data_IF_822164718418
#
_entry.id   IF_822164718418
#
_cell.length_a   1.000
_cell.length_b   1.000
_cell.length_c   1.000
_cell.angle_alpha   90.00
_cell.angle_beta   90.00
_cell.angle_gamma   90.00
#
_symmetry.space_group_name_H-M   'P 1'
#
loop_
_entity.id
_entity.type
_entity.pdbx_description
1 polymer ?
#
# COMPACT_ATOMS: atom_id res chain seq x y z
N UNK A 1 -7.17 -3.63 -18.54
CA UNK A 1 -6.32 -4.29 -17.68
C UNK A 1 -6.04 -3.05 -16.30
N UNK A 2 -6.27 -4.09 -14.59
CA UNK A 2 -5.90 -3.21 -13.97
C UNK A 2 -4.71 -3.50 -13.14
N UNK A 3 -3.73 -2.97 -12.68
CA UNK A 3 -2.34 -3.34 -12.35
C UNK A 3 -2.67 -2.83 -10.87
N UNK A 4 -2.20 -4.02 -9.75
CA UNK A 4 -1.92 -3.65 -8.57
C UNK A 4 -0.42 -3.54 -7.89
N UNK A 5 0.19 -2.69 -7.31
CA UNK A 5 1.47 -3.04 -6.73
C UNK A 5 1.07 -3.29 -5.33
N UNK A 6 2.57 -4.24 -4.87
CA UNK A 6 2.13 -4.00 -3.15
C UNK A 6 1.00 -5.19 -2.94
N UNK A 7 0.68 -6.47 -3.90
CA UNK A 7 -0.51 -7.25 -4.05
C UNK A 7 -0.70 -8.20 -3.37
N UNK A 8 1.27 -8.47 -2.40
CA UNK A 8 1.34 -9.57 -1.83
C UNK A 8 1.60 -9.11 0.21
N UNK A 9 1.04 -7.90 -0.01
CA UNK A 9 0.86 -7.08 1.30
C UNK A 9 -0.25 -7.74 1.71
N UNK A 10 -1.07 -6.87 3.00
CA UNK A 10 -2.45 -7.43 3.44
C UNK A 10 -3.47 -6.64 2.79
N UNK A 11 -3.56 -5.34 2.69
CA UNK A 11 -4.70 -4.80 1.40
C UNK A 11 -4.72 -5.08 0.44
N UNK A 12 -3.18 -5.16 -0.34
CA UNK A 12 -3.17 -5.97 -1.68
C UNK A 12 -3.75 -6.89 -2.02
N UNK A 13 -3.36 -7.89 -1.32
CA UNK A 13 -4.06 -9.25 -0.91
C UNK A 13 -5.33 -9.52 -1.45
N UNK A 14 -6.32 -8.74 -0.06
CA UNK A 14 -7.55 -8.11 -0.51
C UNK A 14 -8.04 -7.63 -1.27
N UNK A 15 -7.55 -6.71 -2.04
CA UNK A 15 -7.91 -5.95 -3.07
C UNK A 15 -7.90 -6.98 -3.86
N UNK A 16 -6.91 -7.88 -4.11
CA UNK A 16 -6.68 -9.04 -5.72
C UNK A 16 -7.74 -9.96 -5.71
N UNK A 17 -8.33 -10.66 -4.01
CA UNK A 17 -9.30 -11.04 -4.38
C UNK A 17 -10.40 -10.86 -4.79
N UNK A 18 -11.04 -9.54 -4.05
CA UNK A 18 -11.94 -8.63 -4.51
C UNK A 18 -11.92 -8.85 -5.94
N UNK A 19 -10.85 -7.89 -6.49
CA UNK A 19 -11.16 -7.91 -8.34
C UNK A 19 -11.48 -9.17 -8.93
N UNK A 20 -10.39 -10.40 -8.70
CA UNK A 20 -10.80 -11.98 -9.37
C UNK A 20 -12.10 -11.93 -9.01
N UNK A 21 -12.61 -11.99 -8.03
CA UNK A 21 -14.34 -12.26 -7.49
C UNK A 21 -15.18 -11.78 -8.58
N UNK A 22 -14.76 -10.10 -8.70
CA UNK A 22 -15.53 -9.93 -9.90
C UNK A 22 -15.24 -10.02 -11.01
N UNK A 23 -14.65 -11.14 -11.34
CA UNK A 23 -13.86 -11.09 -12.72
C UNK A 23 -13.36 -9.90 -13.44
N UNK A 24 -12.65 -9.30 -12.79
CA UNK A 24 -11.95 -7.93 -13.69
C UNK A 24 -10.48 -8.76 -13.73
N UNK A 25 -9.63 -8.39 -15.61
CA UNK A 25 -8.25 -8.57 -15.47
C UNK A 25 -7.77 -7.60 -14.47
N UNK A 26 -6.95 -8.48 -13.96
CA UNK A 26 -6.01 -8.24 -13.38
C UNK A 26 -4.21 -8.56 -13.22
N UNK A 27 -3.31 -7.92 -13.38
CA UNK A 27 -2.73 -8.01 -12.96
C UNK A 27 -1.59 -7.34 -11.72
N UNK A 28 -0.43 -8.47 -10.92
CA UNK A 28 -0.42 -7.81 -9.67
C UNK A 28 1.40 -8.18 -9.85
N UNK A 29 2.69 -7.02 -9.56
CA UNK A 29 3.58 -6.87 -9.10
C UNK A 29 4.27 -7.51 -7.86
N UNK A 30 4.77 -8.52 -8.00
CA UNK A 30 5.51 -9.49 -7.30
C UNK A 30 6.72 -9.59 -6.67
N UNK A 31 8.09 -8.99 -5.60
CA UNK A 31 9.30 -9.62 -5.99
C UNK A 31 10.16 -10.49 -5.68
N UNK A 32 9.02 -11.19 -5.23
CA UNK A 32 9.77 -12.52 -4.44
C UNK A 32 8.44 -13.52 -4.83
N UNK A 33 8.88 -15.20 -5.18
CA UNK A 33 7.71 -16.12 -5.49
C UNK A 33 7.01 -16.11 -3.87
N UNK A 34 8.08 -16.73 -3.16
CA UNK A 34 7.33 -16.76 -1.61
C UNK A 34 6.35 -15.92 -1.18
N UNK A 35 6.40 -14.54 -1.78
CA UNK A 35 5.67 -13.68 -0.75
C UNK A 35 4.72 -13.63 -2.10
N UNK A 36 4.39 -13.76 -3.34
CA UNK A 36 3.38 -14.25 -3.90
C UNK A 36 2.60 -15.57 -3.68
N UNK A 37 3.22 -16.22 -3.63
CA UNK A 37 2.45 -17.75 -3.23
C UNK A 37 1.78 -17.38 -1.71
N UNK A 38 2.29 -17.08 -0.55
CA UNK A 38 1.97 -16.87 0.27
C UNK A 38 0.85 -15.89 0.55
N UNK A 39 -0.18 -15.08 -0.70
CA UNK A 39 -1.36 -14.43 -1.20
C UNK A 39 -2.59 -16.01 -1.15
N UNK A 40 -2.70 -16.97 -1.31
CA UNK A 40 -2.90 -17.99 -1.64
C UNK A 40 -3.50 -18.30 0.03
N UNK A 41 -2.75 -17.88 0.68
CA UNK A 41 -3.05 -18.24 2.24
C UNK A 41 -3.98 -17.32 2.83
N UNK A 42 -3.78 -16.13 2.02
CA UNK A 42 -5.19 -15.01 2.26
C UNK A 42 -6.53 -15.30 1.49
N UNK A 43 -6.67 -15.97 0.77
CA UNK A 43 -7.62 -15.78 -0.05
C UNK A 43 -8.46 -17.15 0.38
N UNK A 44 -7.61 -18.12 0.61
CA UNK A 44 -8.23 -19.55 1.68
C UNK A 44 -9.26 -19.43 2.46
N UNK A 45 -8.94 -18.50 3.89
CA UNK A 45 -9.78 -17.30 4.52
C UNK A 45 -11.35 -17.25 4.52
N UNK A 46 -11.08 -17.03 3.00
CA UNK A 46 -12.63 -16.43 2.72
C UNK A 46 -13.23 -17.64 1.67
N UNK A 47 -12.44 -18.32 0.69
CA UNK A 47 -13.14 -18.94 -0.12
C UNK A 47 -12.57 -20.45 -0.26
N UNK A 48 -12.86 -21.40 -0.89
CA UNK A 48 -12.66 -22.79 -0.92
C UNK A 48 -12.30 -22.79 -2.18
N UNK A 49 -12.31 -21.87 -3.64
CA UNK A 49 -11.83 -22.12 -4.79
C UNK A 49 -10.92 -21.31 -4.85
N UNK A 50 -9.99 -20.60 -3.40
CA UNK A 50 -8.68 -20.02 -3.70
C UNK A 50 -7.85 -19.92 -4.76
N UNK A 51 -7.84 -21.07 -4.67
CA UNK A 51 -6.49 -21.18 -5.87
C UNK A 51 -6.81 -20.81 -7.42
N UNK A 52 -8.45 -21.27 -7.71
CA UNK A 52 -9.15 -20.74 -9.20
C UNK A 52 -9.10 -19.47 -8.91
N UNK A 53 -9.04 -18.64 -7.57
CA UNK A 53 -9.19 -17.03 -8.02
C UNK A 53 -8.23 -16.78 -8.29
N UNK A 54 -6.82 -17.04 -7.39
CA UNK A 54 -5.29 -17.17 -7.45
C UNK A 54 -4.87 -17.48 -9.19
N UNK A 55 -5.35 -18.13 -9.47
CA UNK A 55 -4.72 -18.28 -10.96
C UNK A 55 -5.49 -17.31 -12.07
N UNK A 56 -6.31 -16.93 -11.58
CA UNK A 56 -6.79 -15.50 -12.73
C UNK A 56 -5.99 -14.23 -12.66
N UNK A 57 -5.10 -14.43 -11.45
CA UNK A 57 -4.25 -13.10 -11.41
C UNK A 57 -2.87 -12.88 -12.43
N UNK A 58 -2.68 -12.49 -13.02
CA UNK A 58 -1.77 -12.32 -14.29
C UNK A 58 -0.66 -11.32 -12.98
N UNK A 59 0.19 -12.96 -12.89
CA UNK A 59 1.58 -12.31 -12.04
C UNK A 59 2.66 -11.94 -12.38
N UNK A 60 3.41 -10.23 -12.71
CA UNK A 60 4.98 -9.96 -13.34
C UNK A 60 5.76 -9.75 -12.01
N UNK A 61 6.87 -10.63 -12.43
CA UNK A 61 7.92 -9.92 -11.04
C UNK A 61 8.28 -8.73 -12.04
N UNK A 62 8.66 -8.01 -10.42
CA UNK A 62 9.21 -6.49 -10.89
C UNK A 62 8.96 -5.88 -9.56
N UNK A 63 10.00 -4.52 -9.67
CA UNK A 63 10.26 -3.61 -8.53
C UNK A 63 9.66 -2.57 -8.80
N UNK A 64 9.01 -1.71 -7.79
CA UNK A 64 8.70 -0.16 -7.52
C UNK A 64 9.78 0.81 -8.02
N UNK A 65 11.10 0.31 -7.90
CA UNK A 65 12.45 0.69 -7.61
C UNK A 65 13.12 0.97 -8.96
N UNK A 66 12.81 -0.15 -9.89
CA UNK A 66 13.19 -0.65 -11.12
C UNK A 66 12.12 0.15 -12.41
N UNK A 67 12.43 0.82 -13.30
CA UNK A 67 11.67 1.42 -13.87
C UNK A 67 11.01 0.80 -15.35
N UNK A 68 12.51 -0.08 -15.54
CA UNK A 68 11.70 -0.44 -16.98
C UNK A 68 11.05 -1.97 -16.36
N UNK A 69 10.73 -2.64 -15.61
CA UNK A 69 9.83 -3.45 -14.62
C UNK A 69 8.51 -3.08 -14.74
N UNK A 70 8.56 -1.55 -14.39
CA UNK A 70 7.16 -0.93 -14.00
C UNK A 70 6.71 -0.54 -16.04
N UNK A 71 7.49 -0.01 -16.98
CA UNK A 71 7.01 0.23 -17.75
C UNK A 71 6.11 -1.38 -18.48
N UNK A 72 7.60 -2.13 -18.47
CA UNK A 72 6.89 -3.99 -18.86
C UNK A 72 5.08 -3.88 -18.12
N UNK A 73 5.25 -3.92 -16.74
CA UNK A 73 4.01 -4.36 -15.81
C UNK A 73 2.49 -3.49 -16.56
N UNK A 74 2.89 -1.91 -17.43
CA UNK A 74 1.98 -1.32 -17.12
C UNK A 74 1.23 -1.39 -18.95
N UNK A 75 2.10 -2.53 -19.27
CA UNK A 75 1.43 -2.11 -20.99
C UNK A 75 -0.36 -2.98 -20.96
N UNK A 76 -1.14 -2.54 -21.84
CA UNK A 76 -2.32 -2.26 -21.66
C UNK A 76 -3.02 -2.33 -20.19
N UNK A 77 -2.43 -1.72 -19.38
CA UNK A 77 -3.12 -1.53 -18.00
C UNK A 77 -3.73 0.38 -18.42
N UNK A 78 -5.60 0.65 -18.36
CA UNK A 78 -5.89 1.41 -17.87
C UNK A 78 -6.37 1.70 -16.70
N UNK A 79 -5.81 1.17 -15.06
CA UNK A 79 -6.07 1.69 -13.75
C UNK A 79 -5.04 0.64 -12.64
N UNK A 80 -4.45 1.82 -12.04
CA UNK A 80 -3.36 1.71 -11.00
C UNK A 80 -3.89 1.52 -9.71
N UNK A 81 -3.97 0.46 -8.63
CA UNK A 81 -3.46 0.70 -7.67
C UNK A 81 -2.42 0.48 -6.78
N UNK A 82 -2.29 1.40 -6.27
CA UNK A 82 -0.86 1.56 -5.70
C UNK A 82 -0.70 0.79 -4.29
N UNK A 83 -0.21 -0.13 -3.80
CA UNK A 83 -0.83 -0.43 -2.40
C UNK A 83 0.68 -0.60 -1.92
N UNK A 84 1.78 -0.27 -2.91
CA UNK A 84 3.06 -1.05 -2.28
C UNK A 84 4.07 0.26 -1.39
N UNK A 85 4.00 -0.51 -0.30
CA UNK A 85 4.65 0.80 0.85
C UNK A 85 5.74 -0.33 1.76
N UNK A 86 6.59 0.46 2.24
CA UNK A 86 7.61 -0.28 3.48
C UNK A 86 7.01 0.40 4.63
N UNK A 87 6.98 -0.47 5.55
CA UNK A 87 6.89 0.17 6.99
C UNK A 87 7.95 -0.77 8.30
N UNK A 88 8.75 0.62 8.44
CA UNK A 88 9.64 -0.12 9.53
C UNK A 88 9.49 1.47 10.75
N UNK A 89 10.31 0.73 11.97
CA UNK A 89 10.60 1.56 13.18
C UNK A 89 11.90 1.33 13.50
N UNK A 90 12.77 0.71 12.78
CA UNK A 90 14.27 0.45 12.66
C UNK A 90 15.24 1.44 12.00
N UNK A 91 15.60 2.41 12.64
CA UNK A 91 16.47 3.42 12.70
C UNK A 91 17.32 3.03 11.03
N UNK A 92 18.24 2.00 10.93
CA UNK A 92 18.81 1.71 9.84
C UNK A 92 18.10 1.29 8.83
N UNK A 93 16.69 1.06 8.96
CA UNK A 93 15.69 0.29 7.64
C UNK A 93 14.90 1.97 7.17
N UNK A 94 15.00 3.16 7.48
CA UNK A 94 14.53 4.38 7.40
C UNK A 94 14.43 4.85 5.26
N UNK A 95 15.77 4.73 5.61
CA UNK A 95 16.47 5.39 4.43
C UNK A 95 15.95 4.43 3.06
N UNK A 96 16.11 3.03 3.49
CA UNK A 96 15.27 1.99 2.63
C UNK A 96 13.81 2.16 2.58
N UNK A 97 13.11 2.63 3.71
CA UNK A 97 11.39 2.64 3.86
C UNK A 97 11.06 3.82 2.59
N UNK A 98 12.32 5.64 2.85
CA UNK A 98 12.10 6.40 2.41
C UNK A 98 12.09 6.32 0.58
N UNK A 99 13.17 5.42 0.38
CA UNK A 99 13.42 5.48 -0.97
C UNK A 99 12.01 4.54 -1.27
N UNK A 100 11.68 3.37 -0.80
CA UNK A 100 10.37 2.93 -1.73
C UNK A 100 9.49 3.70 -1.35
N UNK A 101 8.71 4.41 -0.68
CA UNK A 101 7.79 4.84 -0.46
C UNK A 101 7.69 6.06 -1.17
N UNK A 102 8.89 6.92 -1.56
CA UNK A 102 8.70 8.44 -1.92
C UNK A 102 9.02 7.94 -3.82
N UNK A 103 10.98 7.23 -3.82
CA UNK A 103 11.10 6.91 -5.29
C UNK A 103 10.35 5.99 -6.16
N UNK A 104 10.03 5.00 -5.64
CA UNK A 104 8.92 3.69 -5.77
C UNK A 104 7.66 4.49 -6.37
N UNK A 105 7.21 5.73 -5.62
CA UNK A 105 5.98 6.48 -6.18
C UNK A 105 6.10 6.83 -7.06
N UNK A 106 7.12 7.84 -7.18
CA UNK A 106 7.74 8.70 -7.64
C UNK A 106 7.88 8.14 -9.42
N UNK A 107 8.68 7.04 -9.21
CA UNK A 107 8.42 6.43 -10.75
C UNK A 107 7.58 4.95 -11.14
N UNK A 108 6.96 4.88 -10.68
CA UNK A 108 5.30 5.01 -10.81
C UNK A 108 4.26 5.45 -11.58
N UNK A 109 4.02 6.55 -10.64
CA UNK A 109 3.22 7.91 -11.47
C UNK A 109 4.01 8.16 -12.62
N UNK A 110 5.24 8.31 -12.68
CA UNK A 110 5.74 8.82 -14.09
C UNK A 110 5.96 8.19 -15.20
N UNK A 111 5.77 6.44 -14.77
CA UNK A 111 5.60 5.71 -16.15
C UNK A 111 4.45 5.88 -16.23
N UNK A 112 3.34 6.03 -15.59
CA UNK A 112 1.80 5.99 -15.51
C UNK A 112 1.31 6.84 -16.61
N UNK A 113 1.67 8.64 -16.17
CA UNK A 113 1.82 9.67 -16.77
C UNK A 113 2.54 9.65 -18.07
N UNK A 114 3.96 8.73 -18.52
CA UNK A 114 4.39 9.06 -20.25
C UNK A 114 3.38 7.59 -20.27
N UNK A 115 2.66 6.83 -20.21
CA UNK A 115 1.54 6.10 -20.57
C UNK A 115 0.31 6.81 -21.48
N UNK A 116 0.11 7.75 -20.14
CA UNK A 116 -0.98 8.20 -20.45
C UNK A 116 -2.38 7.68 -20.13
N UNK A 117 -3.80 8.06 -20.18
CA UNK A 117 -4.82 7.70 -20.11
C UNK A 117 -4.96 6.58 -18.52
N UNK A 118 -4.24 6.68 -18.26
CA UNK A 118 -4.48 5.77 -17.08
C UNK A 118 -5.08 6.32 -15.77
N UNK A 119 -6.12 5.81 -14.77
CA UNK A 119 -6.66 6.37 -13.66
C UNK A 119 -5.62 5.57 -12.36
N UNK A 120 -5.24 6.53 -11.36
CA UNK A 120 -4.36 5.98 -10.71
C UNK A 120 -4.98 6.40 -9.12
N UNK A 121 -4.71 5.05 -8.68
CA UNK A 121 -4.97 5.24 -7.15
C UNK A 121 -3.98 4.77 -5.72
N UNK A 122 -4.37 5.69 -5.27
CA UNK A 122 -2.71 5.86 -4.35
C UNK A 122 -3.45 5.61 -2.65
N UNK A 123 -2.86 4.37 -2.19
CA UNK A 123 -2.94 4.20 -1.10
C UNK A 123 -1.97 4.69 0.04
N UNK A 124 -2.50 5.84 0.88
CA UNK A 124 -2.09 6.62 1.61
C UNK A 124 -1.84 5.89 2.85
N UNK A 125 -1.72 6.96 4.75
CA UNK A 125 -1.94 6.83 5.42
C UNK A 125 -2.47 8.22 6.46
N UNK A 126 -3.06 8.02 7.27
CA UNK A 126 -3.74 9.02 8.22
C UNK A 126 -2.34 9.54 8.73
N UNK A 127 -1.24 8.72 8.88
CA UNK A 127 0.77 9.79 9.24
C UNK A 127 0.62 10.91 8.23
N UNK A 128 0.28 10.35 6.75
CA UNK A 128 0.11 11.67 6.28
C UNK A 128 0.08 12.99 6.46
N UNK A 129 -1.23 12.54 6.99
CA UNK A 129 -1.86 14.50 7.56
C UNK A 129 -1.37 14.36 8.41
N UNK A 130 -1.68 16.28 8.56
CA UNK A 130 -1.07 17.15 9.21
C UNK A 130 -1.86 17.03 10.59
N UNK A 131 -0.80 17.54 11.68
CA UNK A 131 -1.28 17.41 13.00
C UNK A 131 -1.26 18.84 14.10
N UNK A 132 -1.93 19.20 14.51
CA UNK A 132 -1.65 20.52 15.30
C UNK A 132 -1.43 20.52 16.73
N UNK A 133 -2.29 19.21 16.95
CA UNK A 133 -2.28 19.38 18.51
C UNK A 133 -3.64 19.90 19.09
N UNK A 134 -4.11 20.49 18.10
CA UNK A 134 -5.18 21.39 19.33
C UNK A 134 -6.67 20.44 18.67
N UNK A 135 -6.43 19.09 17.41
CA UNK A 135 -8.03 19.14 17.07
C UNK A 135 -8.24 17.42 17.59
N UNK A 136 -9.42 17.47 18.04
CA UNK A 136 -9.81 15.70 18.19
C UNK A 136 -10.09 14.97 17.68
N UNK A 137 -10.98 15.87 15.95
CA UNK A 137 -10.34 14.91 14.98
C UNK A 137 -9.76 15.34 13.32
N UNK A 138 -8.84 14.35 13.19
CA UNK A 138 -8.23 14.22 11.90
C UNK A 138 -8.80 14.16 10.84
N UNK A 139 -8.74 15.09 9.78
CA UNK A 139 -9.30 14.60 8.56
C UNK A 139 -8.47 15.65 7.20
N UNK A 140 -8.87 15.05 5.55
CA UNK A 140 -7.93 15.42 5.42
C UNK A 140 -7.61 17.11 4.86
N UNK A 141 -8.63 17.67 5.69
CA UNK A 141 -8.10 19.50 5.88
C UNK A 141 -6.92 19.96 6.26
N UNK A 142 -6.65 18.99 7.11
CA UNK A 142 -5.49 19.39 7.99
C UNK A 142 -4.65 19.94 7.09
N UNK A 143 -3.58 20.27 7.56
CA UNK A 143 -2.04 21.14 6.83
C UNK A 143 -0.94 20.08 7.23
N UNK A 144 0.11 19.74 7.00
CA UNK A 144 1.14 19.19 7.13
C UNK A 144 2.20 20.25 7.38
N UNK A 145 2.64 19.64 9.06
CA UNK A 145 4.01 21.04 9.12
C UNK A 145 4.93 20.22 9.77
N UNK A 146 6.52 20.72 9.29
CA UNK A 146 7.51 20.11 9.73
C UNK A 146 7.20 20.17 10.98
N UNK A 147 8.07 18.96 11.58
CA UNK A 147 8.29 19.02 13.18
C UNK A 147 9.46 17.91 13.13
N UNK A 148 10.27 17.75 14.06
CA UNK A 148 10.75 16.69 15.12
C UNK A 148 10.40 16.09 15.46
N UNK A 149 8.67 16.07 15.84
CA UNK A 149 8.10 15.04 16.33
C UNK A 149 7.29 14.24 15.02
N UNK A 150 7.39 14.28 13.89
CA UNK A 150 7.10 13.51 12.95
C UNK A 150 7.82 12.71 12.17
N UNK A 151 7.19 11.17 12.91
CA UNK A 151 8.10 9.76 12.50
C UNK A 151 8.61 9.55 11.10
N UNK A 152 9.50 8.83 10.75
CA UNK A 152 9.86 8.98 9.48
C UNK A 152 9.03 8.30 8.36
N UNK A 153 8.09 7.03 9.40
CA UNK A 153 7.15 6.52 8.38
C UNK A 153 6.21 8.20 7.96
N UNK A 154 5.86 8.61 8.90
CA UNK A 154 4.86 9.82 8.49
C UNK A 154 5.53 10.48 7.33
N UNK A 155 7.03 11.19 7.55
CA UNK A 155 7.31 12.16 6.74
C UNK A 155 7.29 11.28 5.08
N UNK A 156 7.50 9.86 5.50
CA UNK A 156 8.03 9.36 3.82
C UNK A 156 6.18 9.20 3.46
N UNK A 157 5.42 9.01 3.79
CA UNK A 157 4.02 8.85 3.04
C UNK A 157 3.93 10.05 2.91
N UNK A 158 3.81 11.26 3.59
CA UNK A 158 3.23 12.74 3.17
C UNK A 158 4.44 12.87 2.16
N UNK A 159 5.87 12.53 2.03
CA UNK A 159 6.37 12.71 0.78
C UNK A 159 5.80 12.64 -0.79
N UNK A 160 5.24 10.85 -0.51
CA UNK A 160 4.94 9.90 -1.35
C UNK A 160 3.84 10.66 -2.08
N UNK A 161 3.03 11.25 -1.24
CA UNK A 161 1.83 11.92 -1.56
C UNK A 161 2.15 13.33 -2.40
N UNK A 162 2.92 14.12 -1.74
CA UNK A 162 3.67 15.05 -2.69
C UNK A 162 3.88 14.22 -4.39
N UNK A 163 4.80 13.64 -4.53
CA UNK A 163 4.69 12.90 -6.00
C UNK A 163 3.45 12.52 -6.62
N UNK A 164 2.58 12.23 -6.08
CA UNK A 164 1.06 11.65 -6.38
C UNK A 164 0.55 13.25 -6.92
N UNK A 165 0.51 14.18 -6.21
CA UNK A 165 -0.44 15.45 -5.91
C UNK A 165 0.63 16.02 -7.26
N UNK A 166 1.83 16.24 -7.74
CA UNK A 166 2.42 16.50 -8.53
C UNK A 166 1.75 15.99 -10.01
N UNK A 167 1.62 15.13 -9.39
CA UNK A 167 1.15 13.78 -11.25
C UNK A 167 0.04 14.73 -11.46
N UNK A 168 -0.97 15.20 -10.20
CA UNK A 168 -2.21 15.62 -10.73
C UNK A 168 -2.70 16.51 -11.57
N UNK A 169 -1.24 17.73 -10.99
CA UNK A 169 -1.39 19.22 -11.99
C UNK A 169 -0.73 18.54 -13.95
N UNK A 170 0.15 17.09 -13.62
CA UNK A 170 0.33 17.25 -14.77
C UNK A 170 0.16 16.50 -15.65
N UNK A 171 -1.29 15.79 -15.19
CA UNK A 171 -2.70 15.66 -15.83
C UNK A 171 -2.78 14.05 -15.93
N UNK A 172 -2.03 13.24 -14.22
CA UNK A 172 -2.73 11.85 -14.39
C UNK A 172 -4.08 12.05 -13.29
N UNK A 173 -5.05 11.28 -14.12
CA UNK A 173 -6.08 11.17 -13.35
C UNK A 173 -5.62 10.41 -11.78
N UNK A 174 -6.02 10.96 -10.94
CA UNK A 174 -5.16 10.38 -9.45
C UNK A 174 -6.16 10.24 -8.29
N UNK A 175 -6.64 9.45 -7.62
CA UNK A 175 -6.75 9.66 -6.05
C UNK A 175 -6.25 9.40 -5.16
N UNK A 176 -6.32 9.49 -3.71
CA UNK A 176 -5.51 9.32 -2.35
C UNK A 176 -6.71 8.70 -1.64
N UNK A 177 -6.49 7.61 -0.31
CA UNK A 177 -7.22 7.19 0.59
C UNK A 177 -6.20 7.07 2.06
N UNK A 178 -6.25 7.61 2.96
CA UNK A 178 -5.33 7.85 4.11
C UNK A 178 -6.04 6.95 5.28
N UNK A 179 -5.87 5.75 5.04
CA UNK A 179 -6.24 4.49 5.68
C UNK A 179 -5.67 4.65 7.39
N UNK A 180 -6.56 4.04 7.90
CA UNK A 180 -6.02 4.22 9.64
C UNK A 180 -5.25 2.79 9.71
N UNK A 181 -5.05 2.31 11.08
CA UNK A 181 -4.75 1.30 10.92
C UNK A 181 -5.56 -0.36 10.25
N UNK A 182 -5.41 -0.82 9.36
CA UNK A 182 -5.73 -1.65 8.54
C UNK A 182 -5.81 -2.99 9.43
N UNK A 183 -7.12 -3.89 9.63
CA UNK A 183 -7.01 -5.08 10.62
C UNK A 183 -7.56 -6.16 9.51
N UNK A 184 -6.89 -6.86 9.51
CA UNK A 184 -7.44 -8.12 8.44
C UNK A 184 -6.67 -9.97 8.35
N UNK A 185 -7.04 -10.78 8.27
CA UNK A 185 -6.58 -11.85 8.04
C UNK A 185 -5.26 -12.06 7.19
N UNK A 186 -4.24 -12.24 7.19
CA UNK A 186 -3.05 -12.31 6.42
C UNK A 186 -1.60 -12.97 7.41
N UNK A 187 -0.56 -11.95 7.26
CA UNK A 187 0.87 -12.64 7.47
C UNK A 187 0.62 -11.98 9.19
N UNK A 188 0.40 -13.62 9.54
CA UNK A 188 0.62 -13.58 11.25
C UNK A 188 2.12 -13.00 12.13
N UNK A 189 3.05 -12.98 10.87
CA UNK A 189 4.26 -12.65 11.65
C UNK A 189 4.92 -11.09 10.43
N UNK A 190 3.91 -10.50 10.18
CA UNK A 190 4.42 -8.99 9.91
C UNK A 190 3.13 -8.39 10.19
N UNK A 191 3.27 -7.10 9.92
CA UNK A 191 2.41 -6.19 10.36
C UNK A 191 1.40 -5.77 11.22
N UNK A 192 0.37 -5.96 10.91
CA UNK A 192 -0.94 -5.37 12.10
C UNK A 192 -0.89 -7.18 12.34
N UNK A 193 -1.09 -8.42 11.43
CA UNK A 193 -1.11 -9.51 12.46
C UNK A 193 -0.41 -10.03 13.36
N UNK A 194 1.47 -9.53 13.25
CA UNK A 194 2.31 -9.49 14.27
C UNK A 194 1.49 -8.63 15.43
N UNK A 195 1.22 -7.55 15.42
CA UNK A 195 0.24 -6.95 16.49
C UNK A 195 -0.60 -7.92 17.49
N UNK A 196 -1.25 -8.79 16.56
CA UNK A 196 -2.37 -10.16 17.24
C UNK A 196 -1.70 -10.65 17.57
N UNK A 197 -0.67 -11.46 16.93
CA UNK A 197 0.13 -12.76 17.78
C UNK A 197 0.40 -12.23 18.58
N UNK A 198 1.21 -11.37 19.06
CA UNK A 198 1.67 -10.78 20.35
C UNK A 198 1.08 -10.64 21.01
N UNK A 199 -0.38 -9.95 21.24
CA UNK A 199 -1.39 -9.61 22.07
C UNK A 199 -2.31 -10.68 22.65
N UNK A 200 -1.96 -11.61 21.32
CA UNK A 200 -2.41 -13.47 22.03
C UNK A 200 -1.34 -14.25 22.65
N UNK A 201 -0.13 -13.94 22.72
CA UNK A 201 0.65 -14.42 23.56
C UNK A 201 1.11 -13.81 24.96
N UNK A 202 0.16 -12.83 24.51
CA UNK A 202 0.45 -11.93 26.13
C UNK A 202 1.31 -10.66 26.28
N UNK A 203 0.84 -9.75 26.49
CA UNK A 203 1.64 -8.61 26.88
C UNK A 203 1.85 -7.86 28.36
N UNK A 204 2.77 -7.94 28.76
CA UNK A 204 3.31 -7.66 30.26
C UNK A 204 3.11 -5.86 30.38
N UNK A 205 2.96 -5.22 29.11
CA UNK A 205 2.52 -3.92 28.81
C UNK A 205 2.09 -3.38 28.10
N UNK A 206 0.90 -2.51 28.75
CA UNK A 206 -0.19 -1.74 27.20
C UNK A 206 0.05 -0.39 27.36
N UNK A 207 -0.33 0.29 26.44
CA UNK A 207 -0.06 1.61 26.18
C UNK A 207 -1.67 2.50 26.61
N UNK A 208 -1.34 3.24 27.09
CA UNK A 208 -2.26 4.21 27.50
C UNK A 208 -3.25 5.23 25.81
N UNK A 209 -4.00 5.10 25.69
CA UNK A 209 -4.14 5.87 24.61
C UNK A 209 -5.66 5.04 23.31
N UNK A 210 -5.80 5.79 22.68
CA UNK A 210 -6.87 5.31 21.43
C UNK A 210 -6.32 5.04 19.98
N UNK A 211 -6.90 4.22 18.98
CA UNK A 211 -6.31 4.16 17.84
C UNK A 211 -7.22 3.97 16.68
N UNK A 212 -7.46 4.45 15.65
CA UNK A 212 -8.74 4.24 15.13
C UNK A 212 -8.17 3.10 13.73
N UNK A 213 -9.43 1.84 13.69
CA UNK A 213 -9.14 0.94 12.96
C UNK A 213 -9.84 0.61 11.43
N UNK A 214 -9.48 0.44 10.67
CA UNK A 214 -10.46 -0.29 9.58
C UNK A 214 -10.79 -1.65 9.10
N UNK A 215 -11.18 -2.16 8.36
CA UNK A 215 -11.75 -2.80 8.12
C UNK A 215 -10.82 -3.87 6.59
N UNK A 216 -10.01 -4.16 6.18
CA UNK A 216 -9.20 -4.58 4.95
C UNK A 216 -10.33 -4.81 3.77
#
# INVERSE_FOLDING_TARGET
MILVTGGTGLLGSHLLLKLAEDGKPVRAIYRTETKRDSVLNTFSYYHGSAKELWQKIEWVKGDILDVASLEDSLEGVSQVYHCAAAVTFIPAEQEYMHKVNVEGTANLVNACLQQGGIRFGHVSSVAAIGRDGSEEVISEKNEWKDSSHNAAYAISKHNAEMEVWRSTVEGLNAFMINPSLILGPGDWTASTGAMFKKAYSGLPFYTRGGNCFVDV
#
